data_IF_111407483820
#
_entry.id   IF_111407483820
#
_cell.length_a   1.000
_cell.length_b   1.000
_cell.length_c   1.000
_cell.angle_alpha   90.00
_cell.angle_beta   90.00
_cell.angle_gamma   90.00
#
_symmetry.space_group_name_H-M   'P 1'
#
loop_
_entity.id
_entity.type
_entity.pdbx_description
1 polymer ?
#
# COMPACT_ATOMS: atom_id res chain seq x y z
N UNK A 1 12.95 7.11 -19.33
CA UNK A 1 11.85 7.30 -18.13
C UNK A 1 10.76 7.99 -19.09
N UNK A 2 9.76 7.41 -18.45
CA UNK A 2 8.18 7.64 -19.05
C UNK A 2 8.05 8.73 -18.30
N UNK A 3 7.36 9.71 -19.63
CA UNK A 3 6.39 10.70 -18.97
C UNK A 3 4.97 10.18 -19.07
N UNK A 4 4.31 9.80 -17.65
CA UNK A 4 2.58 9.97 -18.31
C UNK A 4 2.23 11.29 -18.18
N UNK A 5 1.23 10.92 -19.28
CA UNK A 5 0.94 12.27 -20.17
C UNK A 5 0.00 13.02 -18.74
N UNK A 6 -0.16 14.41 -18.58
CA UNK A 6 -0.71 15.54 -17.66
C UNK A 6 -1.93 15.32 -19.40
N UNK A 7 -3.45 14.12 -19.42
CA UNK A 7 -4.51 14.64 -19.94
C UNK A 7 -5.24 15.32 -18.86
N UNK A 8 -5.39 15.26 -17.63
CA UNK A 8 -6.05 15.57 -16.88
C UNK A 8 -5.67 16.86 -15.91
N UNK A 9 -5.98 18.03 -15.54
CA UNK A 9 -5.52 18.97 -15.33
C UNK A 9 -5.58 19.04 -13.89
N UNK A 10 -6.36 18.20 -13.60
CA UNK A 10 -6.12 17.69 -11.85
C UNK A 10 -4.79 17.04 -11.29
N UNK A 11 -3.61 16.95 -12.34
CA UNK A 11 -2.66 16.03 -11.74
C UNK A 11 -1.35 16.38 -12.19
N UNK A 12 -0.56 16.54 -11.30
CA UNK A 12 0.77 16.51 -12.05
C UNK A 12 1.19 15.67 -12.89
N UNK A 13 2.35 16.25 -14.19
CA UNK A 13 3.11 15.21 -14.86
C UNK A 13 3.73 13.95 -14.07
N UNK A 14 3.48 12.93 -14.18
CA UNK A 14 4.32 12.01 -13.00
C UNK A 14 5.47 11.88 -14.59
N UNK A 15 6.71 11.27 -13.96
CA UNK A 15 7.21 10.53 -14.97
C UNK A 15 8.29 9.26 -14.20
N UNK A 16 7.89 8.36 -14.49
CA UNK A 16 8.35 6.66 -14.27
C UNK A 16 9.91 6.33 -15.34
N UNK A 17 10.56 5.88 -14.41
CA UNK A 17 11.30 5.13 -14.71
C UNK A 17 11.81 3.59 -13.96
N UNK A 18 12.11 2.82 -15.11
CA UNK A 18 12.71 1.70 -14.24
C UNK A 18 14.21 1.59 -14.12
N UNK A 19 14.78 1.02 -12.88
CA UNK A 19 15.55 1.07 -12.60
C UNK A 19 16.40 -0.37 -13.06
N UNK A 20 17.90 -0.54 -13.86
CA UNK A 20 18.19 -1.90 -14.25
C UNK A 20 18.46 -2.63 -13.13
N UNK A 21 18.16 -4.02 -13.15
CA UNK A 21 18.50 -4.97 -12.67
C UNK A 21 19.90 -4.86 -12.11
N UNK A 22 20.28 -4.91 -10.88
CA UNK A 22 21.69 -4.95 -10.40
C UNK A 22 22.28 -4.05 -10.21
N UNK A 23 21.35 -2.48 -10.19
CA UNK A 23 21.99 -1.62 -9.73
C UNK A 23 22.33 -1.78 -8.21
N UNK A 24 23.49 -0.52 -8.10
CA UNK A 24 23.58 -0.69 -6.29
C UNK A 24 23.37 0.86 -6.09
N UNK A 25 23.12 1.49 -6.66
CA UNK A 25 23.33 2.73 -6.39
C UNK A 25 22.34 3.51 -7.08
N UNK A 26 21.85 4.21 -6.98
CA UNK A 26 20.50 4.94 -7.58
C UNK A 26 20.53 6.51 -7.17
N UNK A 27 20.27 7.73 -7.83
CA UNK A 27 19.91 9.01 -6.99
C UNK A 27 19.44 9.86 -8.18
N UNK A 28 18.32 10.21 -7.70
CA UNK A 28 17.01 11.44 -7.85
C UNK A 28 18.21 12.48 -7.90
N UNK A 29 18.91 12.91 -9.56
CA UNK A 29 18.58 14.80 -9.21
C UNK A 29 17.50 15.20 -9.98
N UNK A 30 17.29 16.55 -9.30
CA UNK A 30 15.73 17.64 -9.37
C UNK A 30 16.22 18.56 -9.48
N UNK A 31 15.74 19.88 -10.10
CA UNK A 31 15.89 21.32 -9.34
C UNK A 31 14.22 21.77 -9.26
N UNK A 32 14.26 22.61 -8.55
CA UNK A 32 13.58 23.55 -7.88
C UNK A 32 13.78 25.11 -8.94
N UNK A 33 12.64 25.03 -9.84
CA UNK A 33 12.70 25.92 -10.93
C UNK A 33 12.17 27.29 -9.67
N UNK A 34 12.92 28.95 -10.20
CA UNK A 34 12.47 29.74 -9.39
C UNK A 34 11.47 30.60 -10.54
N UNK A 35 11.07 30.10 -11.48
CA UNK A 35 10.03 30.81 -12.59
C UNK A 35 9.33 30.00 -13.18
N UNK A 36 8.05 30.57 -12.87
CA UNK A 36 6.51 29.61 -13.25
C UNK A 36 7.52 28.84 -14.93
N UNK A 37 6.90 27.82 -14.99
CA UNK A 37 6.86 27.15 -16.07
C UNK A 37 5.88 27.74 -17.43
N UNK A 38 6.16 27.77 -18.56
CA UNK A 38 5.38 28.36 -19.54
C UNK A 38 3.89 27.58 -19.44
N UNK A 39 2.31 28.17 -19.34
CA UNK A 39 0.87 27.52 -18.94
C UNK A 39 0.69 26.61 -19.75
N UNK A 40 0.12 25.32 -19.39
CA UNK A 40 -0.48 24.21 -19.94
C UNK A 40 -0.55 24.52 -21.48
N UNK A 41 -0.20 23.92 -22.35
CA UNK A 41 -0.75 23.99 -23.57
C UNK A 41 0.40 25.08 -24.84
N UNK A 42 1.30 25.69 -23.89
CA UNK A 42 2.39 26.15 -24.52
C UNK A 42 2.66 25.41 -25.62
N UNK A 43 3.65 25.02 -26.82
CA UNK A 43 3.97 24.30 -27.46
C UNK A 43 5.23 23.56 -26.82
N UNK A 44 5.85 22.59 -27.19
CA UNK A 44 7.41 22.08 -26.78
C UNK A 44 8.11 22.93 -26.78
N UNK A 45 8.01 23.44 -28.21
CA UNK A 45 9.07 24.57 -27.93
C UNK A 45 9.47 25.79 -27.09
N UNK A 46 8.34 26.23 -26.78
CA UNK A 46 8.14 27.02 -25.26
C UNK A 46 8.93 26.31 -24.14
N UNK A 47 8.24 25.29 -23.59
CA UNK A 47 8.69 24.29 -23.37
C UNK A 47 10.06 23.78 -22.78
N UNK A 48 10.88 23.74 -23.91
CA UNK A 48 11.94 23.66 -24.04
C UNK A 48 13.16 24.79 -23.88
N UNK A 49 12.58 26.01 -24.25
CA UNK A 49 13.55 27.00 -24.30
C UNK A 49 13.12 27.85 -22.85
N UNK A 50 12.06 27.52 -22.38
CA UNK A 50 11.90 28.03 -20.94
C UNK A 50 12.94 26.77 -20.16
N UNK A 51 12.90 25.62 -20.63
CA UNK A 51 14.06 24.90 -19.30
C UNK A 51 15.36 25.12 -20.06
N UNK A 52 15.81 25.33 -20.94
CA UNK A 52 17.34 25.24 -21.58
C UNK A 52 17.81 26.95 -20.59
N UNK A 53 16.79 28.22 -20.76
CA UNK A 53 16.52 29.20 -20.18
C UNK A 53 17.21 28.94 -18.60
N UNK A 54 16.27 28.33 -17.60
CA UNK A 54 16.14 27.80 -16.41
C UNK A 54 17.76 26.66 -16.08
N UNK A 55 18.06 26.06 -16.47
CA UNK A 55 18.63 24.93 -16.51
C UNK A 55 19.90 25.26 -16.91
N UNK A 56 20.21 25.82 -18.01
CA UNK A 56 21.48 25.87 -18.86
C UNK A 56 22.31 24.81 -19.75
N UNK A 57 21.16 23.87 -19.61
CA UNK A 57 20.96 22.31 -20.32
C UNK A 57 20.40 22.65 -21.88
N UNK A 58 21.63 22.55 -22.82
CA UNK A 58 21.15 22.49 -23.82
C UNK A 58 21.25 20.95 -24.55
N UNK A 59 20.04 20.54 -24.46
CA UNK A 59 19.68 18.94 -25.04
C UNK A 59 19.07 19.04 -26.56
N UNK A 60 19.84 18.33 -27.56
CA UNK A 60 19.97 18.20 -28.73
C UNK A 60 18.63 17.56 -29.09
N UNK A 61 18.19 18.47 -29.76
CA UNK A 61 16.23 18.14 -30.45
C UNK A 61 16.24 17.08 -31.46
N UNK A 62 17.34 16.20 -30.74
CA UNK A 62 17.72 14.99 -32.05
C UNK A 62 16.37 13.56 -31.51
N UNK A 63 15.13 13.12 -31.80
CA UNK A 63 14.57 12.23 -31.78
C UNK A 63 14.16 11.57 -30.60
N UNK A 64 13.17 12.38 -29.87
CA UNK A 64 12.46 11.97 -28.52
C UNK A 64 12.16 9.94 -28.01
N UNK A 65 12.58 9.72 -28.97
CA UNK A 65 12.87 8.08 -28.51
C UNK A 65 14.33 7.32 -27.72
N UNK A 66 15.24 7.95 -27.55
CA UNK A 66 16.21 7.50 -26.50
C UNK A 66 16.77 8.31 -25.79
N UNK A 67 16.56 8.10 -24.47
CA UNK A 67 17.03 9.07 -23.53
C UNK A 67 18.34 8.08 -23.16
N UNK A 68 19.55 8.42 -23.64
CA UNK A 68 20.15 7.73 -22.77
C UNK A 68 20.64 8.64 -21.62
N UNK A 69 21.54 8.00 -20.47
CA UNK A 69 21.64 8.23 -18.87
C UNK A 69 22.29 9.70 -19.64
N UNK A 70 22.02 10.45 -19.19
CA UNK A 70 22.94 11.70 -19.26
C UNK A 70 24.06 11.31 -18.04
N UNK A 71 25.43 11.68 -18.97
CA UNK A 71 26.76 11.09 -18.34
C UNK A 71 26.60 11.76 -17.01
N UNK A 72 26.83 11.37 -15.78
CA UNK A 72 26.47 12.13 -14.27
C UNK A 72 27.86 12.76 -14.49
N UNK A 73 29.03 12.58 -14.97
CA UNK A 73 30.09 13.82 -14.84
C UNK A 73 29.50 15.37 -15.60
N UNK A 74 28.99 15.00 -16.84
CA UNK A 74 28.62 16.15 -17.29
C UNK A 74 27.38 17.03 -16.88
N UNK A 75 26.39 16.52 -15.73
CA UNK A 75 25.53 16.78 -14.48
C UNK A 75 25.88 17.59 -13.75
N UNK A 76 27.02 17.05 -13.17
CA UNK A 76 27.80 17.73 -11.52
C UNK A 76 28.71 18.86 -12.67
N UNK A 77 29.09 18.62 -13.74
CA UNK A 77 30.40 19.68 -14.35
C UNK A 77 29.75 21.04 -14.84
N UNK A 78 28.18 20.32 -15.14
CA UNK A 78 27.53 21.87 -15.37
C UNK A 78 27.29 23.12 -13.77
N UNK A 79 27.58 24.06 -14.28
CA UNK A 79 27.20 25.07 -12.81
C UNK A 79 25.30 25.12 -12.39
N UNK A 80 25.08 24.18 -12.92
CA UNK A 80 23.81 24.16 -12.44
C UNK A 80 23.44 23.24 -11.04
N UNK A 81 23.02 23.88 -9.91
CA UNK A 81 22.71 23.47 -8.59
C UNK A 81 21.62 22.70 -9.33
N UNK A 82 21.69 21.11 -8.84
CA UNK A 82 20.54 19.93 -8.62
C UNK A 82 20.59 19.79 -6.81
N UNK A 83 19.24 19.64 -6.52
CA UNK A 83 19.60 18.90 -5.59
C UNK A 83 19.21 16.93 -5.68
N UNK A 84 20.31 16.72 -5.33
CA UNK A 84 20.49 15.64 -5.34
C UNK A 84 19.78 14.56 -3.85
N UNK A 85 18.79 13.14 -4.12
CA UNK A 85 18.26 12.82 -3.32
C UNK A 85 18.50 11.18 -3.80
N UNK A 86 19.68 10.32 -2.66
CA UNK A 86 19.99 8.41 -2.69
C UNK A 86 18.21 8.31 -2.70
N UNK A 87 18.18 7.45 -4.00
CA UNK A 87 16.78 6.49 -4.22
C UNK A 87 17.44 5.23 -3.01
N UNK A 88 15.84 4.83 -2.32
CA UNK A 88 16.50 3.60 -1.82
C UNK A 88 15.80 2.30 -2.48
N UNK A 89 17.22 1.52 -3.17
CA UNK A 89 16.81 0.50 -3.97
C UNK A 89 16.24 -0.97 -3.14
N UNK A 90 15.65 -1.77 -3.87
CA UNK A 90 15.22 -3.25 -3.46
C UNK A 90 16.46 -4.12 -3.11
N UNK A 91 16.35 -4.40 -1.49
CA UNK A 91 17.16 -5.55 -1.69
C UNK A 91 16.59 -6.63 -2.12
N UNK A 92 17.64 -7.56 -2.62
CA UNK A 92 16.94 -8.92 -2.91
C UNK A 92 16.51 -9.99 -1.77
N UNK A 93 16.67 -9.67 -0.60
CA UNK A 93 16.85 -10.82 0.26
C UNK A 93 16.62 -9.62 1.45
N UNK A 94 15.32 -8.80 1.41
CA UNK A 94 15.17 -7.79 2.53
C UNK A 94 15.50 -8.78 4.22
N UNK A 95 15.87 -8.02 5.15
CA UNK A 95 16.02 -8.71 6.58
C UNK A 95 14.60 -7.92 7.46
N UNK A 96 13.92 -6.89 6.45
CA UNK A 96 13.12 -6.13 7.35
C UNK A 96 11.83 -5.78 6.50
N UNK A 97 11.30 -6.32 6.83
CA UNK A 97 9.73 -5.68 6.44
C UNK A 97 8.63 -5.02 6.96
N UNK A 98 8.49 -3.89 6.19
CA UNK A 98 7.31 -3.08 7.40
C UNK A 98 6.05 -2.90 6.70
N UNK A 99 5.06 -3.18 6.89
CA UNK A 99 3.34 -3.45 6.64
C UNK A 99 2.53 -2.15 7.46
N UNK A 100 1.97 -2.01 6.87
CA UNK A 100 0.68 -0.77 6.88
C UNK A 100 -0.01 -0.94 5.67
N UNK A 101 -1.42 -0.23 6.09
CA UNK A 101 -2.50 0.03 5.30
C UNK A 101 -3.27 0.69 5.73
N UNK A 102 -4.35 1.42 5.12
CA UNK A 102 -5.50 2.55 5.44
C UNK A 102 -5.09 3.61 6.08
N UNK A 103 -4.34 4.37 5.50
CA UNK A 103 -3.24 5.11 6.20
C UNK A 103 -4.10 7.22 5.69
N UNK A 104 -4.83 6.48 4.90
CA UNK A 104 -5.49 8.18 4.68
C UNK A 104 -6.50 8.94 5.62
N UNK A 105 -6.87 10.03 5.67
CA UNK A 105 -8.17 10.39 6.71
C UNK A 105 -9.03 10.66 6.12
N UNK A 106 -10.39 10.02 6.81
CA UNK A 106 -11.56 9.87 6.21
C UNK A 106 -12.27 11.40 6.52
N UNK A 107 -13.10 11.74 4.97
CA UNK A 107 -14.32 12.51 4.92
C UNK A 107 -14.91 12.02 3.91
N UNK A 108 -15.33 11.02 4.23
CA UNK A 108 -16.92 10.81 3.44
C UNK A 108 -18.24 10.86 4.31
N UNK A 109 -18.97 11.44 3.60
CA UNK A 109 -20.13 11.97 3.71
C UNK A 109 -20.52 12.22 5.42
N UNK A 110 -20.97 11.47 6.64
CA UNK A 110 -21.05 11.88 7.78
C UNK A 110 -20.15 11.49 8.96
N UNK A 111 -19.12 10.45 7.93
CA UNK A 111 -17.74 9.91 8.66
C UNK A 111 -17.08 10.78 8.47
N UNK A 112 -16.34 11.97 9.91
CA UNK A 112 -15.90 12.36 9.34
C UNK A 112 -14.29 12.07 10.40
N UNK A 113 -13.10 12.36 9.83
CA UNK A 113 -12.11 11.91 11.27
C UNK A 113 -11.84 13.82 11.17
N UNK A 114 -11.07 13.97 12.52
CA UNK A 114 -10.06 15.52 12.48
C UNK A 114 -8.44 15.12 11.99
N UNK A 115 -8.44 15.37 10.50
CA UNK A 115 -7.54 15.10 10.15
C UNK A 115 -6.77 16.20 10.56
N UNK A 116 -6.56 17.38 11.10
CA UNK A 116 -5.30 18.13 11.91
C UNK A 116 -5.51 17.92 12.87
N UNK A 117 -5.58 16.85 13.87
CA UNK A 117 -5.43 15.58 14.98
C UNK A 117 -4.51 14.94 15.02
N UNK A 118 -3.32 14.85 15.57
CA UNK A 118 -2.45 13.73 15.27
C UNK A 118 -2.87 12.84 16.16
N UNK A 119 -3.75 12.62 17.04
CA UNK A 119 -4.08 11.89 17.69
C UNK A 119 -5.98 10.72 17.16
N UNK A 120 -6.37 11.37 16.30
CA UNK A 120 -7.37 11.11 15.41
C UNK A 120 -6.64 10.82 14.33
N UNK A 121 -6.08 11.58 13.48
CA UNK A 121 -5.26 10.88 12.38
C UNK A 121 -3.32 10.74 12.42
N UNK A 122 -3.32 9.81 13.10
CA UNK A 122 -1.48 9.70 13.44
C UNK A 122 -0.70 9.52 12.34
N UNK A 123 -1.03 9.20 11.08
CA UNK A 123 -0.35 8.78 10.14
C UNK A 123 1.10 9.77 9.78
N UNK A 124 0.81 10.68 9.69
CA UNK A 124 2.29 11.58 9.15
C UNK A 124 3.32 11.37 10.43
N UNK A 125 2.65 11.52 12.03
CA UNK A 125 3.95 11.24 12.87
C UNK A 125 4.12 9.68 12.80
N UNK A 126 3.48 8.67 12.47
CA UNK A 126 3.39 7.50 12.52
C UNK A 126 4.88 6.76 11.75
N UNK A 127 4.69 7.69 10.02
CA UNK A 127 5.36 7.04 9.21
C UNK A 127 6.89 7.93 9.39
N UNK A 128 7.06 9.03 10.02
CA UNK A 128 7.87 9.55 10.67
C UNK A 128 8.79 8.40 11.28
N UNK A 129 8.17 7.93 12.05
CA UNK A 129 9.09 7.20 13.14
C UNK A 129 9.02 5.62 12.95
N UNK A 130 8.05 5.17 11.64
CA UNK A 130 8.69 4.21 11.01
C UNK A 130 10.04 3.79 10.17
N UNK A 131 10.14 5.38 9.68
CA UNK A 131 10.96 5.41 8.82
C UNK A 131 12.87 5.67 9.73
N UNK A 132 12.34 5.73 11.25
CA UNK A 132 13.27 5.65 11.92
C UNK A 132 14.08 4.15 11.97
N UNK A 133 12.92 2.97 11.83
CA UNK A 133 13.38 2.14 11.98
C UNK A 133 13.93 1.04 10.37
N UNK A 134 14.48 2.10 9.19
CA UNK A 134 15.36 1.87 8.46
C UNK A 134 14.82 0.16 7.66
N UNK A 135 13.24 0.21 7.85
CA UNK A 135 13.15 -0.94 6.82
C UNK A 135 13.94 -1.41 6.03
N UNK A 136 14.09 -2.98 5.08
CA UNK A 136 14.79 -2.84 4.15
C UNK A 136 13.17 -2.69 2.53
N UNK A 137 12.15 -3.43 2.83
CA UNK A 137 10.99 -2.91 2.06
C UNK A 137 9.74 -2.44 2.87
N UNK A 138 9.24 -1.82 2.53
CA UNK A 138 7.54 -1.14 2.37
C UNK A 138 6.75 -2.13 2.30
N UNK A 139 5.63 -2.79 2.60
CA UNK A 139 4.31 -3.31 2.02
C UNK A 139 3.21 -1.85 2.80
N UNK A 140 2.21 -1.95 1.57
CA UNK A 140 1.02 -0.78 1.96
C UNK A 140 0.16 -1.46 1.19
N UNK A 141 -1.02 -1.94 2.16
CA UNK A 141 -1.90 -3.27 2.10
C UNK A 141 -2.89 -2.51 1.34
N UNK A 142 -3.14 -1.34 0.65
CA UNK A 142 -4.43 -0.58 -0.15
C UNK A 142 -5.02 0.70 0.97
N UNK A 143 -5.43 0.98 0.44
CA UNK A 143 -6.28 1.99 0.92
C UNK A 143 -5.56 3.30 1.48
N UNK A 144 -5.09 4.71 0.26
CA UNK A 144 -4.26 5.64 0.38
C UNK A 144 -5.55 6.75 0.34
N UNK A 145 -6.44 6.96 -0.56
CA UNK A 145 -7.17 8.21 -0.17
C UNK A 145 -9.01 7.95 0.53
N UNK A 146 -8.65 8.82 1.64
CA UNK A 146 -10.30 8.37 2.15
C UNK A 146 -10.58 10.32 2.68
N UNK A 147 -10.19 11.37 1.56
CA UNK A 147 -11.06 12.37 1.37
C UNK A 147 -11.09 13.00 0.33
N UNK A 148 -12.62 11.67 -0.21
CA UNK A 148 -13.49 12.08 -0.86
C UNK A 148 -14.46 12.92 -1.25
N UNK A 149 -15.24 13.07 0.48
CA UNK A 149 -15.62 14.54 -0.43
C UNK A 149 -15.42 15.86 0.79
N UNK A 150 -15.72 17.30 -0.07
CA UNK A 150 -15.81 18.27 0.70
C UNK A 150 -16.13 18.29 2.30
N UNK A 151 -15.17 18.78 3.14
CA UNK A 151 -15.25 18.92 4.21
C UNK A 151 -16.22 19.64 5.39
N UNK A 152 -17.00 19.66 5.94
CA UNK A 152 -18.48 20.13 5.98
C UNK A 152 -18.17 21.62 6.87
N UNK A 153 -18.97 22.36 6.64
CA UNK A 153 -18.45 23.73 6.87
C UNK A 153 -18.77 23.72 8.32
N UNK A 154 -19.55 23.23 9.24
CA UNK A 154 -19.60 23.12 10.63
C UNK A 154 -18.01 21.99 11.20
N UNK A 155 -17.63 21.47 10.42
CA UNK A 155 -16.39 20.47 11.07
C UNK A 155 -14.82 21.20 10.95
N UNK A 156 -14.39 21.73 12.11
CA UNK A 156 -13.22 21.79 11.99
C UNK A 156 -12.39 21.13 11.57
N UNK A 157 -12.21 20.10 11.77
CA UNK A 157 -11.37 19.11 11.93
C UNK A 157 -10.50 18.61 10.38
N UNK A 158 -11.40 19.22 9.77
CA UNK A 158 -11.12 19.19 8.31
C UNK A 158 -11.15 20.67 7.69
N UNK A 159 -11.29 21.39 7.85
CA UNK A 159 -11.48 22.71 7.27
C UNK A 159 -10.17 23.45 6.03
N UNK A 160 -10.75 23.35 5.39
CA UNK A 160 -9.65 23.98 4.18
C UNK A 160 -9.05 22.81 3.03
N UNK A 161 -8.79 21.36 3.42
CA UNK A 161 -9.03 19.90 3.02
C UNK A 161 -9.08 20.01 2.16
N UNK A 162 -8.28 19.58 1.28
CA UNK A 162 -8.42 19.29 -0.44
C UNK A 162 -9.49 18.00 -0.61
N UNK A 163 -10.20 17.12 -1.42
CA UNK A 163 -10.81 16.04 -1.75
C UNK A 163 -11.17 15.59 -3.47
N UNK A 164 -11.55 14.62 -3.21
CA UNK A 164 -11.59 13.85 -4.23
C UNK A 164 -10.52 13.32 -4.95
N UNK A 165 -10.18 12.84 -6.63
CA UNK A 165 -9.39 12.34 -7.41
C UNK A 165 -8.32 13.48 -7.75
N UNK A 166 -7.82 14.05 -6.72
CA UNK A 166 -6.92 14.96 -7.75
C UNK A 166 -5.33 14.79 -7.00
N UNK A 167 -4.41 15.28 -7.47
CA UNK A 167 -3.10 15.45 -6.52
C UNK A 167 -3.36 16.11 -5.52
N UNK A 168 -3.67 17.37 -5.52
CA UNK A 168 -3.99 18.19 -4.15
C UNK A 168 -4.26 16.67 -2.99
N UNK A 169 -5.23 16.13 -2.74
CA UNK A 169 -5.97 15.49 -2.12
C UNK A 169 -4.74 14.12 -2.34
N UNK A 170 -4.14 13.82 -3.13
CA UNK A 170 -3.40 12.36 -3.07
C UNK A 170 -2.23 13.09 -2.35
N UNK A 171 -1.36 14.13 -1.98
CA UNK A 171 -0.40 14.70 -1.56
C UNK A 171 -0.76 14.71 0.07
N UNK A 172 -2.31 15.03 -0.08
CA UNK A 172 -2.39 15.78 1.67
C UNK A 172 -2.61 14.19 2.50
N UNK A 173 -3.22 13.27 1.45
CA UNK A 173 -3.43 12.05 2.37
C UNK A 173 -2.45 10.91 2.38
N UNK A 174 -1.43 10.98 1.08
CA UNK A 174 -0.38 9.83 1.51
C UNK A 174 0.80 10.31 1.13
N UNK A 175 1.29 11.42 0.09
CA UNK A 175 2.31 11.59 -0.41
C UNK A 175 3.60 12.47 0.96
N UNK A 176 2.64 13.55 1.37
CA UNK A 176 3.12 14.54 2.26
C UNK A 176 3.46 13.73 3.31
N UNK A 177 2.63 13.46 3.88
CA UNK A 177 2.32 12.24 5.51
C UNK A 177 3.51 11.35 4.95
N UNK A 178 3.70 10.15 4.04
CA UNK A 178 4.33 9.56 4.29
C UNK A 178 6.06 9.60 3.37
N UNK A 179 5.84 11.14 3.26
CA UNK A 179 7.53 11.60 2.68
C UNK A 179 8.88 10.47 3.33
N UNK A 180 8.59 10.91 4.84
CA UNK A 180 9.75 10.63 5.45
C UNK A 180 9.85 8.93 5.41
N UNK A 181 8.77 8.29 4.93
CA UNK A 181 8.75 6.13 4.97
C UNK A 181 9.49 5.68 3.74
N UNK A 182 8.37 6.92 2.59
CA UNK A 182 9.09 7.05 1.33
C UNK A 182 10.59 7.51 0.79
N UNK A 183 11.07 8.00 1.51
CA UNK A 183 12.65 8.17 1.37
C UNK A 183 13.31 7.34 2.17
N UNK A 184 12.88 6.58 3.22
CA UNK A 184 13.75 5.18 3.77
C UNK A 184 13.81 3.92 3.04
N UNK A 185 13.07 3.81 2.17
CA UNK A 185 12.57 2.08 1.86
C UNK A 185 11.83 2.44 0.33
N UNK A 186 12.35 1.03 -0.39
CA UNK A 186 11.60 0.82 -1.37
C UNK A 186 9.49 0.26 -1.12
N UNK A 187 8.58 0.67 -1.57
CA UNK A 187 7.86 0.42 -1.25
C UNK A 187 6.88 -0.81 -2.37
N UNK A 188 6.23 -1.60 -2.24
CA UNK A 188 5.44 -2.52 -2.95
C UNK A 188 3.84 -2.00 -2.34
N UNK A 189 3.10 -1.67 -3.17
CA UNK A 189 1.83 -1.19 -3.05
C UNK A 189 0.94 -1.82 -3.76
N UNK A 190 -0.54 -2.27 -2.81
CA UNK A 190 -1.46 -3.00 -3.19
C UNK A 190 -3.10 -1.96 -3.37
N UNK A 191 -3.71 -1.99 -4.50
CA UNK A 191 -4.58 -1.37 -4.74
C UNK A 191 -5.71 -1.59 -3.73
N UNK A 192 -6.82 -0.58 -3.15
CA UNK A 192 -7.46 -0.69 -1.72
C UNK A 192 -8.98 -0.41 -2.55
N UNK A 193 -10.00 -0.65 -2.03
CA UNK A 193 -10.97 -0.63 -2.78
C UNK A 193 -11.63 1.58 -2.28
N UNK A 194 -10.65 2.10 -1.55
CA UNK A 194 -10.65 3.22 -1.92
C UNK A 194 -10.31 3.74 -3.53
N UNK A 195 -9.55 2.75 -4.13
CA UNK A 195 -8.93 3.07 -5.29
C UNK A 195 -9.99 2.09 -6.48
N UNK A 196 -10.94 1.90 -6.23
CA UNK A 196 -11.46 1.57 -7.33
C UNK A 196 -12.11 2.63 -8.35
N UNK A 197 -12.75 2.49 -9.51
CA UNK A 197 -12.58 3.58 -10.79
C UNK A 197 -13.27 4.66 -10.46
N UNK A 198 -14.78 3.98 -9.40
CA UNK A 198 -15.56 5.44 -9.18
C UNK A 198 -14.89 6.13 -7.86
N UNK A 199 -13.92 5.92 -7.60
CA UNK A 199 -13.40 6.92 -6.37
C UNK A 199 -11.69 7.22 -6.76
N UNK A 200 -11.04 6.91 -6.29
CA UNK A 200 -9.36 7.35 -6.47
C UNK A 200 -8.84 6.07 -7.39
N UNK A 201 -9.16 5.58 -8.23
CA UNK A 201 -8.64 4.61 -9.08
C UNK A 201 -8.04 5.47 -10.48
N UNK A 202 -8.44 6.27 -11.00
CA UNK A 202 -7.37 6.96 -12.00
C UNK A 202 -6.25 7.46 -10.83
N UNK A 203 -6.88 8.37 -10.31
CA UNK A 203 -4.86 8.72 -9.50
C UNK A 203 -4.35 7.46 -9.13
N UNK A 204 -4.72 6.45 -8.58
CA UNK A 204 -3.78 5.50 -7.91
C UNK A 204 -2.76 4.70 -9.51
N UNK A 205 -3.75 4.64 -10.55
CA UNK A 205 -2.91 4.18 -11.44
C UNK A 205 -2.01 4.86 -12.12
N UNK A 206 -2.20 6.26 -12.46
CA UNK A 206 -1.60 7.24 -12.63
C UNK A 206 -0.61 7.48 -11.61
N UNK A 207 -0.25 7.72 -10.57
CA UNK A 207 0.64 8.26 -9.21
C UNK A 207 1.70 6.89 -8.98
N UNK A 208 0.60 5.55 -8.98
CA UNK A 208 1.69 4.59 -7.58
C UNK A 208 1.17 3.22 -8.54
N UNK A 209 0.53 3.23 -9.67
CA UNK A 209 0.16 1.94 -10.33
C UNK A 209 1.36 1.17 -11.23
N UNK A 210 1.31 -0.25 -10.46
CA UNK A 210 2.83 -0.59 -11.48
C UNK A 210 2.84 -1.13 -12.77
N UNK A 211 1.35 -0.77 -13.63
CA UNK A 211 1.61 -0.99 -15.24
C UNK A 211 1.23 0.59 -15.70
N UNK A 212 2.11 0.64 -16.75
CA UNK A 212 2.16 1.61 -17.85
C UNK A 212 0.75 2.17 -17.39
N UNK A 213 0.43 3.65 -17.13
CA UNK A 213 -0.71 4.28 -17.49
C UNK A 213 -0.73 5.07 -19.01
N UNK A 214 -2.31 4.49 -19.34
CA UNK A 214 -2.71 5.39 -21.08
C UNK A 214 -4.12 6.10 -20.19
N UNK A 215 -3.76 7.36 -20.16
CA UNK A 215 -4.66 8.18 -19.82
C UNK A 215 -5.85 8.19 -20.88
N UNK A 216 -6.13 7.72 -22.08
CA UNK A 216 -6.80 6.76 -23.28
C UNK A 216 -7.79 5.44 -22.72
N UNK A 217 -7.17 5.15 -21.79
CA UNK A 217 -7.92 3.77 -21.62
C UNK A 217 -8.90 3.95 -20.83
N UNK A 218 -9.44 3.57 -20.18
CA UNK A 218 -11.08 3.39 -19.41
C UNK A 218 -10.10 2.74 -18.22
N UNK A 219 -10.70 3.41 -17.01
CA UNK A 219 -9.71 2.47 -15.98
C UNK A 219 -10.40 1.21 -15.18
N UNK A 220 -9.92 0.48 -15.40
CA UNK A 220 -9.79 -1.45 -15.10
C UNK A 220 -11.00 -1.66 -13.85
N UNK A 221 -12.06 -1.66 -14.12
CA UNK A 221 -12.22 -2.67 -12.41
C UNK A 221 -11.33 -4.13 -11.60
N UNK A 222 -10.70 -4.75 -12.54
CA UNK A 222 -9.77 -5.85 -11.89
C UNK A 222 -8.05 -5.12 -12.45
N UNK A 223 -6.75 -5.73 -12.02
CA UNK A 223 -5.69 -5.95 -12.10
C UNK A 223 -5.33 -7.19 -12.00
N UNK A 224 -4.60 -7.64 -13.42
CA UNK A 224 -4.26 -8.79 -13.18
C UNK A 224 -3.06 -9.30 -12.07
N UNK A 225 -3.29 -10.55 -11.16
CA UNK A 225 -1.79 -10.64 -9.99
C UNK A 225 -0.84 -10.45 -10.68
N UNK A 226 0.19 -9.64 -10.06
CA UNK A 226 1.86 -9.26 -10.65
C UNK A 226 2.76 -10.05 -9.14
N UNK A 227 3.72 -11.01 -9.96
CA UNK A 227 4.48 -11.39 -8.82
C UNK A 227 5.97 -10.21 -8.62
N UNK A 228 6.85 -10.05 -7.39
CA UNK A 228 7.79 -9.59 -7.17
C UNK A 228 8.87 -10.81 -6.59
N UNK A 229 9.42 -11.17 -7.05
CA UNK A 229 10.40 -12.73 -6.48
C UNK A 229 11.64 -11.33 -5.75
N UNK A 230 11.78 -12.12 -5.05
CA UNK A 230 12.82 -11.78 -3.92
C UNK A 230 13.99 -13.19 -3.93
N UNK A 231 14.92 -13.35 -3.06
CA UNK A 231 16.12 -14.15 -3.07
C UNK A 231 15.46 -15.13 -2.65
N UNK A 232 15.20 -15.22 -0.89
CA UNK A 232 14.22 -16.11 -0.57
C UNK A 232 12.72 -16.33 -0.15
N UNK A 233 11.94 -15.38 -0.88
CA UNK A 233 10.82 -14.99 -0.76
C UNK A 233 10.05 -14.50 -2.25
N UNK A 234 8.38 -15.00 -2.52
CA UNK A 234 7.59 -14.99 -3.64
C UNK A 234 6.64 -13.97 -2.58
N UNK A 235 6.63 -12.19 -3.29
CA UNK A 235 5.16 -11.26 -3.10
C UNK A 235 4.60 -11.45 -4.39
N UNK A 236 3.17 -11.81 -3.88
CA UNK A 236 2.01 -11.89 -5.05
C UNK A 236 1.24 -11.15 -4.79
N UNK A 237 0.91 -9.72 -5.46
CA UNK A 237 0.48 -8.90 -5.32
C UNK A 237 -1.21 -8.98 -5.94
N UNK A 238 -2.07 -9.41 -5.70
CA UNK A 238 -3.81 -9.02 -6.48
C UNK A 238 -4.36 -8.09 -5.92
N UNK A 239 -5.12 -8.12 -6.67
CA UNK A 239 -5.95 -6.94 -6.93
C UNK A 239 -7.99 -7.24 -6.59
N UNK A 240 -8.81 -6.67 -5.76
CA UNK A 240 -9.73 -7.01 -5.23
C UNK A 240 -10.81 -6.02 -5.07
N UNK A 241 -10.32 -5.13 -5.84
CA UNK A 241 -11.32 -4.09 -5.83
C UNK A 241 -12.48 -4.13 -6.10
N UNK A 242 -13.09 -4.97 -6.72
CA UNK A 242 -14.33 -5.38 -7.79
C UNK A 242 -15.26 -6.62 -6.69
N UNK A 243 -14.90 -6.80 -5.64
CA UNK A 243 -15.34 -7.58 -4.64
C UNK A 243 -16.30 -6.88 -3.59
N UNK A 244 -17.36 -7.27 -3.80
CA UNK A 244 -18.54 -6.53 -2.81
C UNK A 244 -18.10 -6.93 -0.99
N UNK A 245 -18.55 -5.54 -0.30
CA UNK A 245 -18.38 -5.72 0.96
C UNK A 245 -18.88 -7.04 2.02
N UNK A 246 -20.30 -6.88 1.37
CA UNK A 246 -21.51 -7.79 2.03
C UNK A 246 -22.09 -8.63 1.24
N UNK A 247 -21.50 -8.86 -0.56
CA UNK A 247 -22.50 -9.71 -1.47
C UNK A 247 -21.57 -10.28 -1.98
N UNK A 248 -21.92 -11.37 -2.80
CA UNK A 248 -21.52 -12.18 -2.91
C UNK A 248 -21.62 -11.75 -4.64
N UNK A 249 -20.45 -11.24 -5.46
CA UNK A 249 -19.94 -11.16 -7.19
C UNK A 249 -19.98 -12.04 -7.93
N UNK A 250 -21.05 -12.78 -7.99
CA UNK A 250 -20.75 -14.06 -8.77
C UNK A 250 -20.01 -14.49 -9.71
N UNK A 251 -20.00 -13.11 -10.68
CA UNK A 251 -19.32 -13.26 -11.69
C UNK A 251 -17.98 -13.20 -11.49
N UNK A 252 -17.69 -12.65 -10.23
CA UNK A 252 -16.21 -12.50 -9.91
C UNK A 252 -15.62 -13.80 -9.80
N UNK A 253 -16.52 -14.75 -8.92
CA UNK A 253 -16.12 -15.91 -8.09
C UNK A 253 -14.83 -16.56 -9.18
N UNK A 254 -15.13 -16.99 -10.53
CA UNK A 254 -14.28 -17.71 -11.42
C UNK A 254 -12.98 -16.97 -11.61
N UNK A 255 -13.46 -15.92 -11.85
CA UNK A 255 -11.48 -14.92 -11.76
C UNK A 255 -11.03 -15.37 -10.77
N UNK A 256 -11.32 -14.95 -9.71
CA UNK A 256 -10.24 -15.18 -8.37
C UNK A 256 -9.97 -16.58 -8.04
N UNK A 257 -11.10 -17.21 -8.65
CA UNK A 257 -10.55 -18.88 -8.74
C UNK A 257 -9.67 -19.53 -9.28
N UNK A 258 -9.76 -19.00 -10.64
CA UNK A 258 -8.63 -18.76 -11.16
C UNK A 258 -7.37 -18.62 -10.61
N UNK A 259 -6.82 -17.34 -10.24
CA UNK A 259 -5.87 -16.37 -9.36
C UNK A 259 -5.42 -17.43 -8.43
N UNK A 260 -6.33 -17.77 -7.71
CA UNK A 260 -6.19 -18.21 -6.44
C UNK A 260 -5.55 -20.12 -6.75
N UNK A 261 -5.82 -20.40 -8.18
CA UNK A 261 -5.37 -21.72 -8.52
C UNK A 261 -4.06 -22.13 -9.04
N UNK A 262 -3.65 -20.24 -9.85
CA UNK A 262 -2.45 -20.62 -10.19
C UNK A 262 -1.31 -20.15 -9.42
N UNK A 263 -1.58 -19.55 -7.90
CA UNK A 263 -0.38 -19.45 -7.39
C UNK A 263 -0.11 -20.84 -6.80
N UNK A 264 -0.77 -22.15 -6.96
CA UNK A 264 0.16 -23.55 -6.95
C UNK A 264 1.40 -23.53 -8.03
N UNK A 265 1.61 -22.60 -9.29
CA UNK A 265 3.24 -22.61 -10.04
C UNK A 265 3.44 -21.95 -9.31
N UNK A 266 3.73 -20.82 -8.02
CA UNK A 266 4.06 -19.61 -7.37
C UNK A 266 5.51 -20.36 -6.51
N UNK A 267 6.67 -20.19 -7.03
CA UNK A 267 7.83 -20.34 -5.74
C UNK A 267 7.49 -19.86 -3.92
N UNK A 268 7.73 -21.52 -3.66
CA UNK A 268 7.46 -21.69 -2.10
C UNK A 268 8.76 -20.79 -1.48
N UNK A 269 8.97 -20.00 -0.47
CA UNK A 269 7.72 -19.33 -0.01
C UNK A 269 6.97 -18.11 -0.67
N UNK A 270 5.54 -18.18 -1.07
CA UNK A 270 4.99 -17.07 -1.35
C UNK A 270 4.35 -16.06 -0.17
N UNK A 271 3.93 -15.15 -0.19
CA UNK A 271 3.26 -14.09 0.02
C UNK A 271 2.09 -13.76 -0.30
N UNK A 272 0.73 -13.96 0.22
CA UNK A 272 -0.39 -13.66 -1.08
C UNK A 272 -0.69 -12.14 -0.44
N UNK A 273 -0.13 -10.63 -1.14
CA UNK A 273 -0.85 -9.24 -0.89
C UNK A 273 -1.99 -9.35 -1.58
N UNK A 274 -3.44 -8.77 -0.64
CA UNK A 274 -4.14 -8.21 -0.71
C UNK A 274 -4.72 -6.85 -0.26
N UNK A 275 -5.79 -6.39 -0.45
CA UNK A 275 -6.36 -5.46 -0.15
C UNK A 275 -7.58 -6.16 1.13
N UNK A 276 -8.62 -6.41 0.70
CA UNK A 276 -9.24 -7.49 1.22
C UNK A 276 -9.04 -8.34 1.81
N UNK A 277 -9.13 -8.63 3.40
CA UNK A 277 -9.01 -9.85 3.92
C UNK A 277 -10.02 -11.09 3.30
N UNK A 278 -9.41 -12.79 2.88
CA UNK A 278 -10.56 -13.72 2.58
C UNK A 278 -10.80 -13.75 3.95
N UNK A 279 -10.86 -14.15 5.00
CA UNK A 279 -11.05 -14.15 6.24
C UNK A 279 -11.02 -12.89 7.57
N UNK A 280 -10.73 -12.24 7.39
CA UNK A 280 -10.79 -10.82 8.40
C UNK A 280 -12.06 -11.06 9.21
N UNK A 281 -12.28 -10.61 10.26
CA UNK A 281 -12.96 -10.06 11.35
C UNK A 281 -13.31 -9.13 11.84
N UNK A 282 -14.79 -8.91 12.23
CA UNK A 282 -14.65 -7.24 12.76
C UNK A 282 -15.72 -7.75 13.54
N UNK A 283 -15.78 -6.84 15.03
CA UNK A 283 -17.18 -7.23 16.39
C UNK A 283 -18.38 -6.88 15.43
N UNK A 284 -19.34 -7.57 15.18
CA UNK A 284 -20.58 -7.92 14.91
C UNK A 284 -21.43 -8.06 15.97
N UNK A 285 -22.91 -8.25 15.67
CA UNK A 285 -23.84 -7.96 16.79
C UNK A 285 -23.34 -8.73 18.36
N UNK A 286 -23.77 -8.43 19.17
CA UNK A 286 -23.73 -9.00 20.61
C UNK A 286 -22.09 -9.09 20.76
N UNK A 287 -21.07 -8.54 20.11
CA UNK A 287 -19.91 -8.64 20.24
C UNK A 287 -19.60 -9.71 19.51
N UNK A 288 -19.80 -10.71 19.06
CA UNK A 288 -19.30 -12.00 17.89
C UNK A 288 -18.50 -11.51 17.34
N UNK A 289 -17.48 -11.94 16.70
CA UNK A 289 -16.82 -12.06 15.76
C UNK A 289 -17.33 -12.86 14.48
N UNK A 290 -17.51 -11.74 13.48
CA UNK A 290 -18.07 -11.98 12.17
C UNK A 290 -17.21 -11.36 10.62
N UNK A 291 -16.93 -11.65 9.66
CA UNK A 291 -16.32 -11.39 8.70
C UNK A 291 -16.71 -12.15 7.44
N UNK A 292 -15.37 -12.20 6.88
CA UNK A 292 -14.58 -13.02 5.63
C UNK A 292 -15.44 -12.15 4.37
N UNK A 293 -15.11 -12.01 3.35
CA UNK A 293 -15.15 -11.57 1.93
C UNK A 293 -15.99 -12.97 1.18
N UNK A 294 -17.17 -12.80 1.07
CA UNK A 294 -18.14 -13.79 0.30
C UNK A 294 -17.83 -13.92 -0.83
N UNK A 295 -16.99 -13.69 -1.87
CA UNK A 295 -16.76 -13.54 -2.93
C UNK A 295 -15.52 -14.39 -2.70
N UNK A 296 -14.52 -13.97 -1.95
CA UNK A 296 -13.21 -14.01 -2.42
C UNK A 296 -12.96 -15.42 -0.99
N UNK A 297 -13.74 -15.91 -0.76
CA UNK A 297 -14.27 -17.08 0.16
C UNK A 297 -14.52 -18.30 -0.55
N UNK A 298 -15.78 -17.48 -1.61
CA UNK A 298 -16.36 -18.51 -3.03
C UNK A 298 -15.19 -18.94 -3.87
N UNK A 299 -14.31 -18.28 -3.98
CA UNK A 299 -13.01 -18.35 -5.26
C UNK A 299 -12.17 -19.42 -4.38
N UNK A 300 -11.61 -18.66 -3.38
CA UNK A 300 -10.76 -20.00 -2.18
C UNK A 300 -11.37 -21.04 -1.35
N UNK A 301 -12.20 -21.68 -1.65
CA UNK A 301 -13.17 -23.04 -1.43
C UNK A 301 -12.57 -24.01 -1.21
N UNK A 302 -12.02 -24.58 -2.15
CA UNK A 302 -10.87 -25.80 -2.07
C UNK A 302 -9.67 -25.57 -1.05
N UNK A 303 -9.37 -24.12 -0.62
CA UNK A 303 -8.24 -23.77 -0.23
C UNK A 303 -7.39 -22.93 -0.91
N UNK A 304 -6.44 -22.55 -0.41
CA UNK A 304 -5.39 -21.42 -1.05
C UNK A 304 -4.14 -22.65 -1.24
N UNK A 305 -3.32 -22.50 -2.42
CA UNK A 305 -2.16 -23.42 -2.72
C UNK A 305 -0.90 -23.23 -1.55
N UNK A 306 -0.44 -24.43 -1.48
CA UNK A 306 0.76 -24.57 -0.47
C UNK A 306 2.16 -23.82 -0.53
N UNK A 307 2.16 -23.30 -1.84
CA UNK A 307 3.59 -22.32 -1.70
C UNK A 307 3.03 -20.71 -1.42
N UNK A 308 1.97 -20.88 -1.13
CA UNK A 308 1.28 -19.23 0.03
C UNK A 308 1.57 -19.86 1.37
N UNK A 309 2.43 -18.96 2.05
CA UNK A 309 2.62 -19.52 3.24
C UNK A 309 2.01 -18.57 4.40
N UNK A 310 1.82 -16.99 3.96
CA UNK A 310 1.17 -15.55 4.83
C UNK A 310 0.36 -15.20 3.48
N UNK A 311 -0.99 -14.56 4.43
CA UNK A 311 -1.55 -13.77 3.87
C UNK A 311 -1.52 -12.57 4.00
N UNK A 312 -1.08 -11.69 3.13
CA UNK A 312 -1.21 -9.92 3.96
C UNK A 312 -2.28 -9.27 3.36
N UNK A 313 -3.09 -8.45 4.54
CA UNK A 313 -4.23 -7.81 3.85
C UNK A 313 -4.56 -6.10 4.95
N UNK A 314 -5.24 -5.27 4.37
CA UNK A 314 -5.51 -3.86 5.26
C UNK A 314 -7.32 -4.52 5.47
N UNK A 315 -7.96 -3.37 4.88
CA UNK A 315 -9.56 -2.62 4.76
C UNK A 315 -10.03 -3.06 5.73
N UNK A 316 -9.64 -3.87 6.95
CA UNK A 316 -10.51 -3.79 8.57
C UNK A 316 -9.30 -2.89 9.25
N UNK A 317 -9.84 -1.52 9.82
CA UNK A 317 -9.15 -0.99 10.78
C UNK A 317 -8.73 -1.20 11.81
N UNK A 318 -8.08 -2.73 11.88
CA UNK A 318 -7.53 -3.40 13.48
C UNK A 318 -6.06 -4.36 12.80
N UNK A 319 -5.41 -4.80 14.29
CA UNK A 319 -4.35 -5.65 13.89
C UNK A 319 -5.18 -6.83 13.88
N UNK A 320 -4.62 -8.08 13.11
CA UNK A 320 -5.31 -9.11 13.37
C UNK A 320 -4.55 -9.85 12.99
N UNK A 321 -4.11 -11.23 13.53
CA UNK A 321 -3.19 -12.17 13.37
C UNK A 321 -4.03 -13.61 13.75
N UNK A 322 -4.44 -14.15 12.42
CA UNK A 322 -5.64 -15.36 12.63
C UNK A 322 -4.64 -16.44 11.73
N UNK A 323 -4.90 -17.81 12.76
CA UNK A 323 -4.40 -18.89 12.24
C UNK A 323 -6.00 -20.11 12.07
N UNK A 324 -5.78 -20.76 11.09
CA UNK A 324 -6.66 -22.00 10.55
C UNK A 324 -6.75 -23.22 11.30
N UNK A 325 -7.83 -23.62 10.73
CA UNK A 325 -7.79 -24.85 11.64
C UNK A 325 -6.96 -25.79 9.68
N UNK A 326 -6.18 -26.84 10.25
CA UNK A 326 -5.09 -27.31 9.69
C UNK A 326 -6.19 -28.05 8.06
N UNK A 327 -7.15 -28.71 8.99
CA UNK A 327 -8.38 -29.42 7.65
C UNK A 327 -8.14 -28.28 6.24
N UNK A 328 -7.90 -27.03 6.14
CA UNK A 328 -8.62 -26.11 4.89
C UNK A 328 -7.69 -25.87 4.11
N UNK A 329 -6.65 -26.12 4.69
CA UNK A 329 -5.55 -25.82 3.71
C UNK A 329 -5.33 -23.97 3.69
N UNK A 330 -5.43 -23.55 4.65
CA UNK A 330 -5.48 -21.95 4.60
C UNK A 330 -4.20 -21.32 5.38
N UNK A 331 -3.11 -20.34 4.27
CA UNK A 331 -2.25 -19.90 5.64
C UNK A 331 -2.70 -19.16 6.77
N UNK A 332 -1.62 -18.90 7.37
CA UNK A 332 -2.42 -17.77 8.19
C UNK A 332 -2.53 -16.23 7.35
N UNK A 333 -3.38 -15.66 8.33
CA UNK A 333 -3.55 -14.42 8.01
C UNK A 333 -3.37 -13.11 8.81
N UNK A 334 -2.73 -12.29 8.38
CA UNK A 334 -1.85 -10.79 9.20
C UNK A 334 -2.92 -9.90 8.43
N UNK A 335 -3.61 -9.20 9.21
CA UNK A 335 -4.53 -7.76 8.39
C UNK A 335 -3.77 -6.87 9.56
N UNK A 336 -3.50 -5.87 8.74
CA UNK A 336 -2.40 -4.49 8.94
C UNK A 336 -3.15 -3.61 8.32
N UNK A 337 -4.91 -2.89 8.63
CA UNK A 337 -5.58 -1.79 7.80
C UNK A 337 -5.42 -0.63 9.31
N UNK A 338 -4.66 -0.49 10.14
CA UNK A 338 -4.76 0.34 11.31
C UNK A 338 -3.80 1.77 11.25
N UNK A 339 -3.45 1.71 10.08
CA UNK A 339 -2.43 2.74 9.39
C UNK A 339 -2.80 4.35 9.50
N UNK A 340 -3.72 4.10 10.13
CA UNK A 340 -4.48 6.37 9.86
C UNK A 340 -6.00 6.05 9.92
N UNK A 341 -6.48 5.30 9.12
CA UNK A 341 -7.94 5.76 8.91
C UNK A 341 -8.88 5.49 10.09
N UNK A 342 -9.93 6.15 10.08
CA UNK A 342 -11.05 5.92 11.42
C UNK A 342 -10.84 4.32 11.53
N UNK A 343 -10.49 3.95 12.89
CA UNK A 343 -10.78 2.54 13.33
C UNK A 343 -11.96 1.94 13.69
N UNK A 344 -12.21 0.53 13.07
CA UNK A 344 -12.97 -0.53 13.15
C UNK A 344 -13.12 -1.14 14.77
N UNK A 345 -14.41 -1.42 15.20
CA UNK A 345 -14.16 -2.42 16.60
C UNK A 345 -13.63 -3.60 16.76
N UNK A 346 -12.66 -3.82 17.66
CA UNK A 346 -11.81 -4.53 17.37
C UNK A 346 -12.76 -5.70 18.19
N UNK A 347 -12.66 -7.34 17.87
CA UNK A 347 -13.04 -8.32 18.66
C UNK A 347 -12.30 -8.84 19.61
N UNK A 348 -12.55 -9.15 20.65
CA UNK A 348 -11.57 -9.94 22.08
C UNK A 348 -11.39 -10.67 21.89
N UNK A 349 -12.07 -11.69 20.98
CA UNK A 349 -11.80 -13.17 21.17
C UNK A 349 -11.97 -14.07 19.68
N UNK A 350 -10.71 -14.15 18.62
CA UNK A 350 -11.08 -14.64 17.17
C UNK A 350 -11.72 -16.22 17.74
N UNK A 351 -11.45 -16.68 18.32
CA UNK A 351 -10.97 -18.60 18.31
C UNK A 351 -12.92 -18.90 18.46
N UNK A 352 -13.02 -19.61 17.29
CA UNK A 352 -14.64 -20.03 17.07
C UNK A 352 -15.25 -19.21 16.04
N UNK A 353 -14.84 -17.93 15.58
CA UNK A 353 -15.82 -16.68 14.77
C UNK A 353 -16.16 -17.80 13.71
N UNK A 354 -17.34 -17.43 13.49
CA UNK A 354 -18.05 -17.54 12.36
C UNK A 354 -18.04 -16.63 10.87
N UNK A 355 -17.83 -17.20 9.77
CA UNK A 355 -17.79 -16.92 8.43
C UNK A 355 -18.74 -17.10 7.88
N UNK A 356 -19.36 -15.76 7.43
CA UNK A 356 -20.88 -16.30 6.70
C UNK A 356 -20.66 -16.91 5.35
N UNK A 357 -21.03 -17.60 4.98
CA UNK A 357 -20.90 -18.65 4.38
C UNK A 357 -19.82 -19.62 3.77
N UNK A 358 -19.41 -20.24 5.42
CA UNK A 358 -18.46 -20.69 5.62
C UNK A 358 -17.20 -21.37 5.13
N UNK A 359 -17.44 -22.12 3.82
CA UNK A 359 -16.97 -22.99 3.10
C UNK A 359 -15.65 -23.85 3.97
N UNK A 360 -16.01 -24.28 4.63
CA UNK A 360 -15.12 -25.35 5.79
C UNK A 360 -14.35 -24.65 6.09
N UNK A 361 -13.63 -23.35 6.68
CA UNK A 361 -12.67 -22.69 6.95
C UNK A 361 -13.09 -22.63 8.39
N UNK A 362 -12.17 -22.60 9.42
CA UNK A 362 -12.45 -22.20 10.98
C UNK A 362 -11.45 -21.59 11.61
N UNK A 363 -11.61 -20.69 12.53
CA UNK A 363 -10.04 -19.90 12.71
C UNK A 363 -9.77 -21.30 14.23
N UNK A 364 -9.05 -21.11 13.83
CA UNK A 364 -8.35 -21.94 15.05
C UNK A 364 -8.04 -21.47 16.45
N UNK A 365 -7.34 -20.09 16.16
CA UNK A 365 -6.58 -19.18 17.02
C UNK A 365 -5.95 -17.79 16.58
N UNK A 366 -6.12 -16.99 17.11
CA UNK A 366 -5.44 -16.11 16.83
C UNK A 366 -6.23 -14.74 17.91
N UNK A 367 -4.99 -13.16 17.46
CA UNK A 367 -5.50 -12.11 18.14
C UNK A 367 -5.75 -11.10 17.58
N UNK A 368 -5.97 -9.92 18.16
CA UNK A 368 -7.22 -8.73 17.29
C UNK A 368 -6.23 -7.72 18.53
N UNK A 369 -5.90 -6.32 17.92
CA UNK A 369 -5.21 -5.26 18.61
C UNK A 369 -6.07 -4.05 17.73
N UNK A 370 -6.76 -3.24 18.68
CA UNK A 370 -7.16 -2.34 18.16
C UNK A 370 -6.04 -0.91 18.76
N UNK A 371 -6.51 0.55 18.09
CA UNK A 371 -5.74 1.32 17.96
C UNK A 371 -4.59 1.40 16.75
N UNK A 372 -4.49 2.47 16.26
CA UNK A 372 -3.60 3.07 15.17
C UNK A 372 -1.85 2.39 15.39
N UNK A 373 -1.70 2.02 14.34
CA UNK A 373 -0.11 1.25 14.45
C UNK A 373 0.32 0.83 12.93
N UNK A 374 1.63 0.23 13.24
CA UNK A 374 2.11 -0.87 11.91
C UNK A 374 2.90 -1.69 12.52
N UNK A 375 3.28 -2.49 11.44
CA UNK A 375 4.09 -4.22 11.44
C UNK A 375 5.73 -3.69 10.74
N UNK A 376 6.44 -4.35 12.00
CA UNK A 376 7.80 -4.61 11.50
C UNK A 376 7.62 -5.85 11.40
N UNK A 377 8.20 -6.33 10.78
CA UNK A 377 8.60 -8.07 10.50
C UNK A 377 9.83 -8.02 10.24
N UNK A 378 10.77 -8.77 11.05
CA UNK A 378 11.89 -9.01 11.13
C UNK A 378 12.74 -10.58 10.69
N UNK A 379 13.40 -10.67 9.77
CA UNK A 379 14.27 -12.08 9.93
C UNK A 379 14.64 -12.75 10.85
N UNK A 380 14.64 -14.42 10.60
CA UNK A 380 14.91 -14.55 12.20
C UNK A 380 15.27 -16.39 11.98
N UNK A 381 16.19 -16.83 12.09
CA UNK A 381 16.16 -18.41 11.26
C UNK A 381 15.35 -18.62 10.19
N UNK A 382 14.41 -19.48 10.53
CA UNK A 382 13.66 -19.91 9.15
C UNK A 382 12.38 -18.97 9.40
N UNK A 383 11.84 -18.00 10.07
CA UNK A 383 10.81 -17.20 10.22
C UNK A 383 10.66 -15.76 10.18
N UNK A 384 9.67 -15.05 11.07
CA UNK A 384 9.55 -13.93 11.21
C UNK A 384 9.24 -13.34 12.10
N UNK A 385 10.27 -12.27 13.24
CA UNK A 385 9.61 -11.84 14.25
C UNK A 385 8.59 -10.97 13.70
N UNK A 386 7.23 -10.52 14.40
CA UNK A 386 6.03 -9.58 13.75
C UNK A 386 6.05 -8.25 15.10
N UNK A 387 6.53 -7.70 15.19
CA UNK A 387 6.65 -6.32 15.85
C UNK A 387 5.55 -5.83 15.96
N UNK A 388 4.04 -5.49 16.26
CA UNK A 388 3.11 -4.82 16.53
C UNK A 388 3.50 -3.41 17.25
N UNK A 389 3.46 -2.29 16.47
CA UNK A 389 4.07 -0.80 16.89
C UNK A 389 2.58 -0.12 16.91
N UNK A 390 2.32 0.55 18.12
CA UNK A 390 1.63 1.84 18.15
C UNK A 390 1.80 2.87 17.34
N UNK A 391 1.07 3.99 17.33
CA UNK A 391 1.10 5.06 16.25
C UNK A 391 2.30 5.82 16.92
N UNK A 392 2.36 5.68 18.58
CA UNK A 392 4.04 6.20 19.39
C UNK A 392 4.88 6.03 19.41
N UNK A 393 4.88 4.54 18.25
CA UNK A 393 6.54 3.84 17.80
C UNK A 393 7.25 2.65 18.94
N UNK A 394 5.36 2.83 19.99
CA UNK A 394 6.57 1.41 21.02
C UNK A 394 5.20 -0.23 20.70
N UNK A 395 6.45 -1.13 20.97
CA UNK A 395 5.62 -2.59 20.69
C UNK A 395 4.52 -2.61 21.55
N UNK A 396 3.09 -3.02 21.39
CA UNK A 396 2.60 -3.57 22.12
C UNK A 396 2.13 -4.83 22.16
N UNK A 397 2.87 -5.80 21.04
CA UNK A 397 2.29 -7.25 21.03
C UNK A 397 4.39 -7.62 20.17
N UNK A 398 4.64 -8.80 20.24
CA UNK A 398 5.69 -9.34 19.31
C UNK A 398 5.01 -10.72 19.17
N UNK A 399 4.79 -11.11 17.65
CA UNK A 399 4.80 -12.25 17.36
C UNK A 399 5.75 -12.99 16.55
N UNK A 400 5.93 -14.14 16.54
CA UNK A 400 6.50 -15.21 15.38
C UNK A 400 5.67 -15.55 14.46
N UNK A 401 6.04 -15.80 12.97
CA UNK A 401 5.11 -16.11 12.08
C UNK A 401 6.82 -17.55 11.32
N UNK A 402 6.39 -18.67 12.14
CA UNK A 402 7.35 -19.98 11.69
C UNK A 402 6.38 -20.89 11.23
N UNK A 403 6.83 -21.76 10.53
CA UNK A 403 6.07 -23.39 10.40
C UNK A 403 4.68 -23.10 9.97
N UNK A 404 4.38 -21.97 8.83
CA UNK A 404 2.78 -21.78 8.67
C UNK A 404 1.79 -21.32 9.45
N UNK A 405 2.48 -20.76 10.84
CA UNK A 405 1.56 -19.76 12.25
C UNK A 405 2.34 -18.51 12.59
N UNK A 406 1.18 -17.66 12.91
CA UNK A 406 1.62 -16.62 13.11
C UNK A 406 1.06 -16.53 15.34
N UNK A 407 2.27 -16.96 16.13
CA UNK A 407 2.28 -17.24 17.35
C UNK A 407 2.53 -15.81 17.97
N UNK A 408 1.45 -15.05 18.75
CA UNK A 408 1.60 -14.02 19.02
C UNK A 408 1.05 -14.52 20.79
N UNK A 409 2.36 -14.52 21.73
CA UNK A 409 2.14 -14.84 22.92
C UNK A 409 1.59 -13.35 23.85
N UNK A 410 0.77 -14.18 24.84
CA UNK A 410 0.46 -13.02 25.69
C UNK A 410 1.76 -12.07 25.90
N UNK A 411 2.06 -10.57 26.29
CA UNK A 411 2.45 -10.13 26.91
C UNK A 411 3.30 -10.52 27.79
N UNK A 412 4.83 -10.47 28.29
CA UNK A 412 4.99 -11.00 30.21
C UNK A 412 4.67 -9.94 30.53
N UNK A 413 4.44 -10.55 31.99
CA UNK A 413 3.09 -9.48 33.10
C UNK A 413 4.56 -8.62 33.18
N UNK A 414 5.04 -7.37 33.38
CA UNK A 414 6.41 -7.09 33.79
C UNK A 414 5.95 -7.06 34.90
N UNK A 415 7.26 -7.43 36.06
CA UNK A 415 7.40 -8.06 37.65
C UNK A 415 6.73 -6.33 38.32
N UNK A 416 6.35 -6.25 38.96
CA UNK A 416 5.70 -4.97 39.61
C UNK A 416 7.20 -4.44 40.68
#
# INVERSE_FOLDING_TARGET
MQKRAAGDSNFLTVCVASIPAGTKQAVLAFRRYNTEPPPAGSGADAQWAWFEKETGIKLPLATASHWEWLDWQRLIDSKARYDLAPLALATPDPQSILVLGDTGCRIKGKELQDCSNPEAWPFPGMAAKAARLKPDLVIHVGDYLYRENACPADFKGCEGTPFGDNWPTWDADFFAPAAPLLAAAPWVMVRGNHEDCNRAGPGFLRLIGPLAYDPAAACPDHLAPFAIPLQNLNLVVGDDVNVGEKTLVEKAVPVYAQEFADLAKAPSPTWLLQHRPIWGLITGPLGLPVGGNLTLMAAASPGIPAPVTLMLSGHIHTFEAINYAPANHVPPQIVAGFGGDKLDPTPTNLSGAIFQGSYGVHVKDGISIGGFGFLLMSKTGDGWTVDVYDWQGRIQRQCLFQNGRVDCPAAAKKPH
#
